data_IF_226147123616
#
_entry.id   IF_226147123616
#
_cell.length_a   1.000
_cell.length_b   1.000
_cell.length_c   1.000
_cell.angle_alpha   90.00
_cell.angle_beta   90.00
_cell.angle_gamma   90.00
#
_symmetry.space_group_name_H-M   'P 1'
#
loop_
_entity.id
_entity.type
_entity.pdbx_description
1 polymer ?
#
# COMPACT_ATOMS: atom_id res chain seq x y z
N UNK A 1 -16.99 -50.05 32.65
CA UNK A 1 -17.23 -48.97 31.53
C UNK A 1 -16.20 -47.96 32.22
N UNK A 2 -14.96 -47.30 32.12
CA UNK A 2 -14.38 -46.05 32.25
C UNK A 2 -15.00 -44.93 30.96
N UNK A 3 -15.46 -44.18 30.66
CA UNK A 3 -15.82 -42.88 29.88
C UNK A 3 -14.30 -42.06 29.69
N UNK A 4 -13.44 -42.34 28.64
CA UNK A 4 -12.45 -41.84 28.09
C UNK A 4 -13.18 -40.46 28.08
N UNK A 5 -12.49 -39.23 28.79
CA UNK A 5 -12.72 -37.75 28.13
C UNK A 5 -12.00 -37.19 27.58
N UNK A 6 -12.73 -36.74 25.90
CA UNK A 6 -11.89 -36.18 25.27
C UNK A 6 -11.12 -35.07 25.53
N UNK A 7 -10.21 -34.88 25.92
CA UNK A 7 -9.32 -33.22 26.40
C UNK A 7 -9.24 -32.41 25.15
N UNK A 8 -10.65 -31.67 25.32
CA UNK A 8 -10.25 -30.90 23.94
C UNK A 8 -9.16 -30.06 24.04
N UNK A 9 -8.24 -29.93 23.09
CA UNK A 9 -6.81 -29.02 22.96
C UNK A 9 -7.54 -27.91 22.36
N UNK A 10 -7.07 -27.14 23.31
CA UNK A 10 -7.50 -25.53 23.18
C UNK A 10 -7.18 -25.23 21.95
N UNK A 11 -5.70 -25.67 21.37
CA UNK A 11 -5.12 -25.19 20.11
C UNK A 11 -5.50 -25.94 18.62
N UNK A 12 -6.84 -27.19 19.09
CA UNK A 12 -7.92 -27.72 18.05
C UNK A 12 -9.26 -26.90 18.05
N UNK A 13 -9.41 -25.95 19.01
CA UNK A 13 -10.50 -24.92 18.66
C UNK A 13 -10.11 -23.83 18.20
N UNK A 14 -9.27 -23.28 18.40
CA UNK A 14 -8.63 -22.26 17.67
C UNK A 14 -8.12 -22.46 16.22
N UNK A 15 -8.05 -23.53 15.36
CA UNK A 15 -7.97 -24.27 14.60
C UNK A 15 -9.50 -24.08 14.12
N UNK A 16 -10.21 -24.86 13.65
CA UNK A 16 -11.27 -24.43 13.51
C UNK A 16 -12.31 -23.35 13.77
N UNK A 17 -12.39 -22.69 14.91
CA UNK A 17 -12.44 -20.76 14.42
C UNK A 17 -11.51 -20.53 13.29
N UNK A 18 -10.18 -20.85 13.44
CA UNK A 18 -9.55 -20.04 12.48
C UNK A 18 -10.89 -20.44 10.51
N UNK A 19 -10.51 -21.39 10.70
CA UNK A 19 -11.16 -22.48 9.23
C UNK A 19 -12.52 -21.91 9.24
N UNK A 20 -13.66 -21.33 9.92
CA UNK A 20 -14.52 -20.82 10.32
C UNK A 20 -14.65 -19.18 9.40
N UNK A 21 -13.65 -18.73 9.52
CA UNK A 21 -12.92 -17.56 9.13
C UNK A 21 -12.90 -17.44 7.08
N UNK A 22 -13.08 -18.82 6.91
CA UNK A 22 -12.39 -18.98 5.77
C UNK A 22 -14.04 -19.26 4.82
N UNK A 23 -14.94 -19.81 5.43
CA UNK A 23 -16.23 -20.00 4.89
C UNK A 23 -17.16 -19.19 4.81
N UNK A 24 -16.54 -17.43 5.21
CA UNK A 24 -17.23 -16.48 4.53
C UNK A 24 -16.89 -16.24 2.94
N UNK A 25 -18.03 -16.35 1.76
CA UNK A 25 -18.03 -16.46 0.54
C UNK A 25 -16.98 -15.26 0.39
N UNK A 26 -16.27 -15.40 -0.47
CA UNK A 26 -15.61 -14.44 -0.93
C UNK A 26 -15.85 -12.71 -0.98
N UNK A 27 -16.49 -12.09 -0.33
CA UNK A 27 -17.36 -10.81 -1.15
C UNK A 27 -16.91 -10.32 -2.54
N UNK A 28 -17.49 -10.98 -3.38
CA UNK A 28 -17.39 -10.31 -4.74
C UNK A 28 -18.24 -8.51 -4.85
N UNK A 29 -16.90 -7.86 -4.98
CA UNK A 29 -16.64 -6.25 -5.39
C UNK A 29 -18.01 -6.27 -6.36
N UNK A 30 -18.95 -5.75 -6.43
CA UNK A 30 -19.11 -4.71 -7.38
C UNK A 30 -18.94 -3.56 -7.58
N UNK A 31 -18.36 -3.64 -9.05
CA UNK A 31 -17.61 -2.84 -9.90
C UNK A 31 -18.13 -1.18 -9.61
N UNK A 32 -19.62 -0.46 -8.67
CA UNK A 32 -19.69 0.33 -8.33
C UNK A 32 -18.92 1.03 -7.18
N UNK A 33 -19.17 0.04 -6.21
CA UNK A 33 -18.30 0.38 -4.57
C UNK A 33 -16.84 0.44 -4.62
N UNK A 34 -16.27 -0.59 -6.15
CA UNK A 34 -14.32 -0.23 -5.98
C UNK A 34 -14.51 1.31 -6.50
N UNK A 35 -15.52 1.51 -7.55
CA UNK A 35 -15.37 3.06 -7.74
C UNK A 35 -15.07 4.36 -6.92
N UNK A 36 -15.99 4.19 -6.07
CA UNK A 36 -16.47 5.57 -5.07
C UNK A 36 -15.67 5.60 -4.26
N UNK A 37 -14.84 4.36 -3.11
CA UNK A 37 -13.77 4.30 -2.05
C UNK A 37 -12.78 5.17 -2.31
N UNK A 38 -12.27 4.40 -4.27
CA UNK A 38 -10.95 4.57 -4.12
C UNK A 38 -10.42 5.93 -4.84
N UNK A 39 -11.45 6.45 -5.70
CA UNK A 39 -11.97 7.42 -6.14
C UNK A 39 -11.32 8.61 -5.38
N UNK A 40 -11.43 8.83 -3.75
CA UNK A 40 -11.13 9.27 -2.69
C UNK A 40 -9.48 9.38 -2.32
N UNK A 41 -9.08 8.52 -2.91
CA UNK A 41 -7.19 8.02 -2.76
C UNK A 41 -6.49 8.21 -3.58
N UNK A 42 -7.19 8.08 -4.87
CA UNK A 42 -6.39 7.68 -6.29
C UNK A 42 -7.55 8.88 -7.57
N UNK A 43 -6.91 10.24 -7.14
CA UNK A 43 -8.03 11.11 -7.95
C UNK A 43 -7.41 11.65 -9.66
N UNK A 44 -5.92 11.04 -9.52
CA UNK A 44 -5.23 11.07 -10.93
C UNK A 44 -5.52 10.11 -12.05
N UNK A 45 -6.08 8.84 -11.37
CA UNK A 45 -6.99 7.96 -12.81
C UNK A 45 -8.11 8.19 -12.77
N UNK A 46 -8.73 9.08 -12.79
CA UNK A 46 -10.28 10.03 -12.96
C UNK A 46 -9.59 10.50 -14.51
N UNK A 47 -10.32 9.69 -15.71
CA UNK A 47 -10.64 10.82 -16.85
C UNK A 47 -9.54 9.87 -17.92
N UNK A 48 -10.26 8.55 -18.39
CA UNK A 48 -9.66 8.61 -19.59
C UNK A 48 -11.14 7.58 -20.51
N UNK A 49 -11.35 7.74 -21.24
CA UNK A 49 -12.44 7.59 -22.51
C UNK A 49 -13.47 5.13 -21.97
N UNK A 50 -14.44 5.68 -21.08
CA UNK A 50 -15.43 4.48 -21.17
C UNK A 50 -15.63 4.07 -22.78
N UNK A 51 -14.44 3.33 -22.79
CA UNK A 51 -14.83 2.08 -23.92
C UNK A 51 -14.35 0.81 -23.39
N UNK A 52 -14.37 0.29 -21.90
CA UNK A 52 -13.92 -1.53 -21.93
C UNK A 52 -15.31 -2.05 -21.85
N UNK A 53 -14.69 -2.70 -22.84
CA UNK A 53 -16.17 -4.55 -22.79
C UNK A 53 -16.08 -5.00 -21.77
N UNK A 54 -17.07 -5.45 -21.31
CA UNK A 54 -17.60 -6.06 -19.48
C UNK A 54 -16.67 -7.66 -19.89
N UNK A 55 -15.49 -7.33 -18.58
CA UNK A 55 -15.16 -8.78 -18.18
C UNK A 55 -16.73 -9.56 -17.52
N UNK A 56 -17.12 -10.53 -17.94
CA UNK A 56 -18.01 -11.25 -17.28
C UNK A 56 -17.06 -12.04 -16.73
N UNK A 57 -16.85 -11.66 -15.45
CA UNK A 57 -16.80 -12.84 -13.85
C UNK A 57 -17.22 -14.64 -14.30
N UNK A 58 -17.12 -15.48 -15.18
CA UNK A 58 -17.89 -16.84 -14.88
C UNK A 58 -17.47 -17.26 -13.63
N UNK A 59 -18.57 -18.31 -12.90
CA UNK A 59 -18.53 -18.95 -11.35
C UNK A 59 -17.04 -19.99 -11.42
N UNK A 60 -16.52 -19.98 -10.39
CA UNK A 60 -14.98 -20.54 -9.65
C UNK A 60 -15.84 -22.24 -10.17
N UNK A 61 -14.74 -22.39 -10.55
CA UNK A 61 -14.87 -24.46 -10.38
C UNK A 61 -13.99 -24.80 -8.91
N UNK A 62 -15.23 -25.69 -8.66
CA UNK A 62 -14.81 -26.43 -7.70
C UNK A 62 -13.36 -27.10 -7.35
N UNK A 63 -12.86 -26.89 -6.18
CA UNK A 63 -11.02 -27.44 -6.12
C UNK A 63 -11.34 -29.17 -6.24
N UNK A 64 -10.35 -29.93 -7.04
CA UNK A 64 -9.43 -30.90 -7.47
C UNK A 64 -8.84 -31.28 -5.97
N UNK A 65 -8.94 -32.53 -5.05
CA UNK A 65 -8.24 -33.26 -4.12
C UNK A 65 -6.88 -33.12 -4.74
N UNK A 66 -5.96 -33.32 -5.92
CA UNK A 66 -5.24 -34.01 -6.10
C UNK A 66 -3.67 -33.02 -6.53
N UNK A 67 -3.44 -31.33 -6.49
CA UNK A 67 -3.13 -30.84 -6.33
C UNK A 67 -1.95 -31.03 -5.09
N UNK A 68 -0.48 -30.59 -5.47
CA UNK A 68 0.19 -30.76 -3.97
C UNK A 68 0.05 -28.94 -3.89
N UNK A 69 -0.88 -29.06 -2.66
CA UNK A 69 -0.69 -27.76 -2.06
C UNK A 69 0.49 -27.37 -1.47
N UNK A 70 1.20 -26.85 -2.47
CA UNK A 70 2.22 -25.85 -1.98
C UNK A 70 1.55 -24.12 -1.61
N UNK A 71 1.72 -24.03 -0.12
CA UNK A 71 1.28 -22.42 0.31
C UNK A 71 1.97 -21.71 -0.87
N UNK A 72 1.30 -20.38 -1.37
CA UNK A 72 2.13 -19.21 -2.13
C UNK A 72 3.80 -18.86 -1.28
N UNK A 73 4.46 -18.91 -2.08
CA UNK A 73 5.88 -18.09 -1.24
C UNK A 73 5.31 -16.92 -0.07
N UNK A 74 6.01 -16.86 1.26
CA UNK A 74 5.71 -15.96 2.10
C UNK A 74 6.34 -14.92 1.46
N UNK A 75 5.22 -13.94 1.40
CA UNK A 75 5.74 -12.13 0.75
C UNK A 75 5.86 -11.45 1.79
N UNK A 76 7.04 -10.80 1.59
CA UNK A 76 7.18 -9.29 3.31
C UNK A 76 6.20 -8.32 2.68
N UNK A 77 5.67 -8.04 4.04
CA UNK A 77 4.30 -6.83 4.08
C UNK A 77 5.40 -5.78 3.15
N UNK A 78 4.49 -5.50 1.92
CA UNK A 78 4.54 -4.17 1.31
C UNK A 78 4.86 -2.94 2.15
N UNK A 79 3.80 -2.43 2.69
CA UNK A 79 3.78 -1.61 4.06
C UNK A 79 5.14 -1.48 5.00
N UNK A 80 5.20 -2.52 5.49
CA UNK A 80 6.50 -2.53 6.10
C UNK A 80 7.93 -2.27 5.61
N UNK A 81 7.70 -2.98 4.63
CA UNK A 81 9.06 -2.36 3.61
C UNK A 81 8.97 -0.86 3.54
N UNK A 82 7.76 -0.37 2.83
CA UNK A 82 7.59 1.28 3.12
C UNK A 82 8.15 2.13 4.02
N UNK A 83 7.38 1.48 5.35
CA UNK A 83 8.54 2.02 6.37
C UNK A 83 9.43 2.00 7.00
N UNK A 84 10.53 1.10 6.11
CA UNK A 84 11.85 0.88 6.55
C UNK A 84 12.66 1.82 5.64
N UNK A 85 11.92 2.11 4.44
CA UNK A 85 12.89 3.78 4.01
C UNK A 85 12.86 5.21 4.52
N UNK A 86 11.82 5.41 5.23
CA UNK A 86 11.86 6.73 6.07
C UNK A 86 13.24 6.23 7.46
N UNK A 87 12.50 4.94 7.94
CA UNK A 87 13.10 4.78 9.14
C UNK A 87 14.77 4.81 9.07
N UNK A 88 15.44 4.18 7.89
CA UNK A 88 16.38 3.76 7.50
C UNK A 88 17.14 4.38 6.84
N UNK A 89 16.85 4.58 5.59
CA UNK A 89 17.49 4.72 4.52
C UNK A 89 17.01 6.90 4.94
N UNK A 90 16.60 7.38 4.82
CA UNK A 90 16.96 8.89 5.15
C UNK A 90 17.95 9.54 5.59
N UNK A 91 18.21 8.83 6.83
CA UNK A 91 19.55 9.15 7.61
C UNK A 91 20.59 8.84 6.44
N UNK A 92 20.74 7.81 4.91
CA UNK A 92 21.64 8.06 3.82
C UNK A 92 21.36 9.89 3.31
N UNK A 93 20.62 10.40 3.27
CA UNK A 93 20.66 11.51 2.98
C UNK A 93 21.24 12.54 3.67
N UNK A 94 21.12 12.70 4.79
CA UNK A 94 21.70 13.11 5.53
C UNK A 94 23.39 12.64 5.62
N UNK A 95 23.99 11.75 5.55
CA UNK A 95 25.16 11.36 5.35
C UNK A 95 26.11 11.45 3.92
N UNK A 96 24.86 11.93 3.22
CA UNK A 96 25.66 11.90 1.43
C UNK A 96 25.57 13.29 1.04
N UNK A 97 25.22 14.33 1.89
CA UNK A 97 24.65 15.86 1.76
C UNK A 97 24.69 16.57 2.92
N UNK A 98 26.64 17.32 3.38
CA UNK A 98 26.93 18.25 3.99
C UNK A 98 25.72 19.41 3.98
N UNK A 99 24.73 19.74 3.24
CA UNK A 99 24.09 20.85 3.42
C UNK A 99 22.95 21.02 3.93
N UNK A 100 22.12 19.46 3.32
CA UNK A 100 20.93 18.90 3.71
C UNK A 100 21.01 18.54 4.81
N UNK A 101 22.46 18.08 5.63
CA UNK A 101 22.62 17.36 7.05
C UNK A 101 22.40 18.78 7.91
N UNK A 102 23.22 19.85 7.91
CA UNK A 102 23.02 21.14 8.33
C UNK A 102 22.08 21.44 8.32
N UNK A 103 21.08 21.69 7.57
CA UNK A 103 19.57 22.24 7.95
C UNK A 103 18.63 21.48 8.25
N UNK A 104 18.45 19.84 7.86
CA UNK A 104 18.02 18.69 8.36
C UNK A 104 17.64 19.10 9.83
N UNK A 105 19.24 19.17 10.78
CA UNK A 105 19.46 19.09 12.09
C UNK A 105 19.28 20.23 12.43
N UNK A 106 19.24 21.18 12.08
CA UNK A 106 18.97 22.66 12.83
C UNK A 106 16.96 22.48 12.64
N UNK A 107 16.65 22.40 11.47
CA UNK A 107 15.44 22.43 11.35
C UNK A 107 14.21 21.54 12.70
N UNK A 108 14.83 20.35 11.86
CA UNK A 108 14.22 19.39 13.07
C UNK A 108 14.83 19.09 14.65
N UNK A 109 15.60 19.80 14.98
CA UNK A 109 16.08 20.04 16.59
C UNK A 109 14.90 21.23 17.51
N UNK A 110 14.88 22.17 16.88
CA UNK A 110 13.99 23.11 16.94
C UNK A 110 12.54 22.27 16.96
N UNK A 111 11.80 21.40 16.01
CA UNK A 111 10.54 20.90 15.69
C UNK A 111 10.27 20.24 17.33
N UNK A 112 11.54 19.19 18.15
CA UNK A 112 12.01 18.25 18.49
C UNK A 112 11.76 19.21 19.83
N UNK A 113 12.47 20.43 20.28
CA UNK A 113 12.36 21.27 21.22
C UNK A 113 11.10 21.78 21.53
N UNK A 114 10.05 21.73 20.93
CA UNK A 114 8.68 22.11 20.87
C UNK A 114 7.89 20.76 21.63
N UNK A 115 8.06 19.54 20.67
CA UNK A 115 7.54 18.16 20.89
C UNK A 115 7.95 17.88 22.81
N UNK A 116 8.96 18.07 22.68
CA UNK A 116 9.62 17.42 24.13
C UNK A 116 9.16 18.67 24.78
N UNK A 117 8.82 19.96 24.92
CA UNK A 117 8.57 20.91 25.98
C UNK A 117 7.01 20.78 26.22
N UNK A 118 6.34 20.72 25.25
CA UNK A 118 4.80 20.57 25.62
C UNK A 118 4.30 19.28 25.86
N UNK A 119 5.50 18.61 25.39
CA UNK A 119 4.72 16.71 25.96
C UNK A 119 4.76 16.87 27.37
N UNK A 120 6.10 17.63 27.69
CA UNK A 120 6.51 17.77 29.39
C UNK A 120 5.89 18.51 30.36
N UNK A 121 5.42 19.84 30.18
CA UNK A 121 4.81 20.72 30.70
C UNK A 121 3.45 20.86 29.96
N UNK A 122 2.03 20.63 30.91
CA UNK A 122 1.13 21.19 30.48
C UNK A 122 0.61 22.55 30.67
N UNK A 123 1.41 23.63 31.15
CA UNK A 123 1.40 24.65 31.05
C UNK A 123 2.14 25.37 30.02
N UNK A 124 3.40 24.71 29.14
CA UNK A 124 3.82 24.93 27.84
C UNK A 124 3.00 24.83 26.48
N UNK A 125 2.22 23.80 26.97
CA UNK A 125 1.17 23.00 25.91
C UNK A 125 -0.30 24.15 26.06
N UNK A 126 -0.62 24.33 26.75
CA UNK A 126 -1.45 25.84 27.26
C UNK A 126 -1.56 27.16 26.34
N UNK A 127 0.40 27.26 26.42
CA UNK A 127 0.78 28.66 26.15
C UNK A 127 0.95 27.96 24.42
N UNK A 128 1.15 27.28 24.11
CA UNK A 128 1.11 26.53 22.66
C UNK A 128 -0.25 26.64 21.92
N UNK A 129 -1.44 26.17 22.63
CA UNK A 129 -2.72 25.92 22.08
C UNK A 129 -3.11 28.06 21.80
N UNK A 130 -2.87 28.75 23.31
CA UNK A 130 -3.77 29.76 23.20
C UNK A 130 -2.88 30.63 21.98
N UNK A 131 -1.50 30.69 21.78
CA UNK A 131 -0.98 31.09 20.66
C UNK A 131 -1.41 31.01 18.91
N UNK A 132 -1.40 29.35 19.29
CA UNK A 132 -1.36 28.60 17.54
C UNK A 132 -2.58 28.48 17.08
N UNK A 133 -3.85 28.69 18.18
CA UNK A 133 -5.04 28.18 18.12
C UNK A 133 -4.89 26.30 18.28
N UNK A 134 -4.46 25.32 17.72
CA UNK A 134 -3.96 23.81 17.56
C UNK A 134 -3.11 23.51 19.24
N UNK A 135 -4.07 22.36 19.51
CA UNK A 135 -3.05 21.60 20.79
C UNK A 135 -1.93 21.21 19.92
N UNK A 136 -0.68 20.98 20.77
CA UNK A 136 0.93 20.48 20.51
C UNK A 136 0.42 18.76 20.36
N UNK A 137 1.02 18.67 19.21
CA UNK A 137 1.41 17.20 18.95
C UNK A 137 2.83 16.74 18.84
N UNK A 138 2.39 15.24 19.73
CA UNK A 138 4.43 15.14 19.26
C UNK A 138 4.21 13.61 19.18
N UNK A 139 5.80 13.43 18.45
CA UNK A 139 5.47 12.04 17.32
C UNK A 139 6.02 11.08 17.96
N UNK A 140 5.41 9.65 17.66
CA UNK A 140 5.70 8.53 18.58
C UNK A 140 6.97 8.16 18.02
N UNK A 141 7.56 7.39 18.64
CA UNK A 141 9.27 7.11 17.90
C UNK A 141 9.28 6.24 17.01
N UNK A 142 8.71 5.05 17.25
CA UNK A 142 8.19 3.54 16.63
C UNK A 142 7.57 4.01 15.14
N UNK A 143 6.54 5.05 14.70
CA UNK A 143 6.17 5.12 13.48
C UNK A 143 6.52 6.35 12.92
N UNK A 144 7.25 6.46 11.88
CA UNK A 144 7.58 7.70 11.26
C UNK A 144 6.40 8.53 10.16
N UNK A 145 5.33 8.07 10.20
CA UNK A 145 3.97 8.71 9.76
C UNK A 145 3.72 9.17 10.98
N UNK A 146 4.21 9.15 11.98
CA UNK A 146 3.69 10.35 13.44
C UNK A 146 4.29 10.97 13.18
N UNK A 147 6.16 10.87 12.77
CA UNK A 147 6.77 12.27 12.46
C UNK A 147 6.31 13.06 11.54
N UNK A 148 6.05 12.62 10.79
CA UNK A 148 5.51 13.13 8.94
C UNK A 148 4.19 14.23 9.69
N UNK A 149 3.22 13.54 10.42
CA UNK A 149 2.08 14.59 10.22
C UNK A 149 2.12 15.54 11.47
N UNK A 150 3.22 14.96 12.55
CA UNK A 150 3.79 16.49 13.38
C UNK A 150 4.39 17.70 12.78
N UNK A 151 5.28 17.59 11.88
CA UNK A 151 5.67 18.36 10.69
C UNK A 151 4.99 19.15 10.31
N UNK A 152 4.13 18.62 8.83
CA UNK A 152 2.80 18.93 8.66
C UNK A 152 1.97 19.86 9.34
N UNK A 153 1.75 19.54 10.91
CA UNK A 153 0.77 20.18 11.91
C UNK A 153 1.25 21.33 11.91
N UNK A 154 3.11 21.73 12.21
CA UNK A 154 4.14 22.79 12.50
C UNK A 154 3.77 23.70 11.10
N UNK A 155 3.88 23.51 10.07
CA UNK A 155 3.66 24.02 8.72
C UNK A 155 1.95 24.57 8.86
N UNK A 156 0.89 23.73 9.51
CA UNK A 156 -0.35 24.59 9.35
C UNK A 156 -0.31 25.78 10.01
N UNK A 157 0.46 25.96 11.00
CA UNK A 157 0.43 26.88 12.10
C UNK A 157 2.05 28.22 11.73
N UNK A 158 2.45 27.99 10.66
CA UNK A 158 4.04 28.49 10.29
C UNK A 158 4.06 30.02 10.45
N UNK A 159 2.47 30.46 10.25
CA UNK A 159 2.75 32.24 10.63
C UNK A 159 2.51 32.41 12.24
N UNK A 160 2.21 31.88 12.84
CA UNK A 160 1.93 31.57 14.25
C UNK A 160 3.13 30.93 15.68
N UNK A 161 3.72 29.69 15.00
CA UNK A 161 4.84 29.35 15.51
C UNK A 161 5.83 30.13 16.10
N UNK A 162 6.34 31.05 15.30
CA UNK A 162 7.87 31.66 15.88
C UNK A 162 7.15 32.59 17.10
N UNK A 163 5.97 33.11 17.33
CA UNK A 163 5.59 33.77 18.59
C UNK A 163 5.51 32.57 19.73
N UNK A 164 4.87 31.23 19.11
CA UNK A 164 4.52 30.67 20.81
C UNK A 164 6.32 30.02 20.79
N UNK A 165 6.73 29.95 19.86
CA UNK A 165 8.63 30.10 20.41
C UNK A 165 9.13 30.78 20.95
N UNK A 166 9.04 32.11 21.08
CA UNK A 166 9.33 33.00 21.48
C UNK A 166 9.17 32.71 22.82
N UNK A 167 7.13 32.94 23.25
CA UNK A 167 7.01 32.78 24.31
C UNK A 167 7.02 31.39 25.59
N UNK A 168 7.28 30.65 24.46
CA UNK A 168 7.83 29.69 25.60
C UNK A 168 10.01 29.52 25.66
N UNK A 169 10.53 30.40 25.76
CA UNK A 169 11.98 30.31 25.60
C UNK A 169 12.47 29.60 24.91
N UNK A 170 12.00 28.82 23.34
CA UNK A 170 12.79 28.10 22.45
C UNK A 170 13.48 29.22 21.56
N UNK A 171 14.40 28.48 20.54
CA UNK A 171 15.09 29.27 19.30
C UNK A 171 13.95 29.33 18.13
N UNK A 172 13.51 30.75 17.64
CA UNK A 172 12.45 30.64 16.36
C UNK A 172 13.13 29.80 14.88
N UNK A 173 12.35 29.60 14.32
CA UNK A 173 12.47 28.76 13.11
C UNK A 173 12.52 29.64 12.04
N UNK A 174 13.80 30.21 11.59
CA UNK A 174 13.92 30.52 10.50
C UNK A 174 13.60 30.39 9.07
N UNK A 175 13.47 31.28 8.36
CA UNK A 175 12.32 31.17 6.87
C UNK A 175 13.28 29.91 6.04
N UNK A 176 14.59 29.81 6.16
CA UNK A 176 15.38 28.93 5.16
C UNK A 176 14.78 27.67 5.97
N UNK A 177 14.62 27.60 7.30
CA UNK A 177 14.29 26.57 7.73
C UNK A 177 12.77 25.33 7.97
N UNK A 178 12.04 26.84 7.70
CA UNK A 178 10.25 26.86 7.37
C UNK A 178 10.43 25.98 5.31
N UNK A 179 10.97 27.08 5.17
CA UNK A 179 11.04 26.51 3.45
C UNK A 179 11.53 25.07 3.64
N UNK A 180 12.80 24.52 3.96
CA UNK A 180 13.27 23.15 4.13
C UNK A 180 12.07 22.52 4.65
N UNK A 181 11.44 22.50 5.76
CA UNK A 181 10.32 21.73 6.19
C UNK A 181 9.11 21.32 4.80
N UNK A 182 8.65 22.40 4.29
CA UNK A 182 7.88 22.51 3.00
C UNK A 182 8.50 21.61 2.17
N UNK A 183 9.29 21.86 1.99
CA UNK A 183 10.27 20.62 0.69
C UNK A 183 10.22 19.37 1.29
N UNK A 184 10.69 19.03 2.42
CA UNK A 184 10.77 17.81 2.99
C UNK A 184 9.65 16.87 2.71
N UNK A 185 8.36 17.97 3.63
CA UNK A 185 6.93 17.18 3.43
C UNK A 185 6.53 17.28 2.18
N UNK A 186 6.46 18.05 0.92
CA UNK A 186 6.48 17.58 -0.35
C UNK A 186 6.92 16.41 -0.81
N UNK A 187 8.69 16.31 -0.81
CA UNK A 187 9.53 15.30 -1.30
C UNK A 187 9.06 13.53 -0.13
N UNK A 188 8.85 13.93 0.85
CA UNK A 188 8.04 12.79 1.79
C UNK A 188 6.74 12.73 1.41
N UNK A 189 5.68 13.05 1.11
CA UNK A 189 4.49 13.06 0.60
C UNK A 189 4.18 11.78 -0.05
N UNK A 190 5.03 11.15 -1.18
CA UNK A 190 4.52 10.03 -2.18
C UNK A 190 4.51 8.74 -0.92
N UNK A 191 5.59 8.53 -0.17
CA UNK A 191 6.03 7.18 1.00
C UNK A 191 4.08 7.63 1.79
N UNK A 192 4.69 8.63 2.25
CA UNK A 192 3.41 9.02 3.72
C UNK A 192 1.82 8.49 2.89
N UNK A 193 1.71 8.83 1.81
CA UNK A 193 0.73 8.53 0.57
C UNK A 193 0.36 6.83 0.66
N UNK A 194 1.23 6.51 -0.04
CA UNK A 194 1.46 4.87 -0.07
C UNK A 194 1.75 4.05 1.03
N UNK A 195 1.99 4.49 1.99
CA UNK A 195 1.67 4.06 3.42
C UNK A 195 0.26 3.63 3.56
N UNK A 196 -0.08 5.36 3.77
CA UNK A 196 -1.87 5.03 4.08
C UNK A 196 -2.57 4.42 2.97
N UNK A 197 -2.37 4.48 2.13
CA UNK A 197 -2.67 3.69 0.79
C UNK A 197 -2.90 2.11 0.85
N UNK A 198 -1.63 1.55 1.33
CA UNK A 198 -1.54 0.06 1.39
C UNK A 198 -1.63 -0.36 3.26
N UNK A 199 -2.09 0.38 4.20
CA UNK A 199 -2.82 0.07 5.25
C UNK A 199 -3.81 0.07 5.76
N UNK A 200 -4.93 0.43 5.40
CA UNK A 200 -6.24 0.43 5.60
C UNK A 200 -6.36 -1.38 5.61
N UNK A 201 -7.42 -1.01 6.89
CA UNK A 201 -8.26 -2.06 6.77
C UNK A 201 -8.88 -2.94 5.85
N UNK A 202 -9.56 -2.24 5.06
CA UNK A 202 -10.84 -2.49 4.33
C UNK A 202 -9.98 -2.48 2.72
N UNK A 203 -10.50 -3.32 2.10
CA UNK A 203 -10.72 -3.21 0.61
C UNK A 203 -8.97 -3.03 -0.05
N UNK A 204 -7.86 -2.94 0.68
CA UNK A 204 -6.79 -3.25 0.20
C UNK A 204 -6.38 -4.67 -0.33
N UNK A 205 -5.71 -4.77 -1.36
CA UNK A 205 -5.95 -6.13 -2.08
C UNK A 205 -4.09 -5.99 -3.01
N UNK A 206 -3.47 -7.20 -3.04
CA UNK A 206 -2.13 -7.41 -3.57
C UNK A 206 -2.07 -6.47 -4.93
N UNK A 207 -3.33 -6.41 -5.75
CA UNK A 207 -3.50 -5.84 -6.82
C UNK A 207 -3.23 -4.29 -6.64
N UNK A 208 -3.13 -3.33 -5.75
CA UNK A 208 -3.01 -2.17 -5.22
C UNK A 208 -1.62 -1.61 -4.96
N UNK A 209 -0.72 -2.79 -5.04
CA UNK A 209 0.90 -2.32 -4.74
C UNK A 209 1.48 -2.44 -6.10
N UNK A 210 1.15 -2.69 -7.24
CA UNK A 210 1.77 -2.54 -8.76
C UNK A 210 1.67 -1.01 -8.94
N UNK A 211 0.48 -0.40 -9.07
CA UNK A 211 -0.54 0.68 -9.20
C UNK A 211 0.74 1.67 -8.17
N UNK A 212 0.71 1.61 -7.16
CA UNK A 212 1.17 2.13 -6.08
C UNK A 212 2.49 2.87 -6.16
N UNK A 213 3.52 1.70 -6.31
CA UNK A 213 4.76 1.87 -6.96
C UNK A 213 5.05 2.49 -8.15
N UNK A 214 4.40 2.33 -9.54
CA UNK A 214 4.56 3.10 -10.47
C UNK A 214 4.18 5.02 -10.29
N UNK A 215 2.71 4.98 -9.32
CA UNK A 215 2.33 6.24 -9.04
C UNK A 215 3.43 7.19 -8.30
N UNK A 216 3.82 6.84 -7.22
CA UNK A 216 5.11 7.00 -6.31
C UNK A 216 6.56 7.49 -7.48
N UNK A 217 6.86 6.33 -7.97
CA UNK A 217 8.11 6.53 -9.21
C UNK A 217 7.42 7.81 -10.05
N UNK A 218 6.23 8.01 -10.67
CA UNK A 218 6.26 9.44 -11.01
C UNK A 218 6.41 10.34 -10.50
N UNK A 219 5.40 10.48 -9.65
CA UNK A 219 5.67 11.66 -8.27
C UNK A 219 7.04 11.86 -7.69
N UNK A 220 7.95 11.17 -7.93
CA UNK A 220 9.05 11.57 -7.66
C UNK A 220 10.21 11.78 -8.69
N UNK A 221 9.93 11.44 -10.28
CA UNK A 221 10.41 12.09 -10.82
C UNK A 221 10.30 13.30 -11.80
N UNK A 222 8.56 13.71 -11.19
CA UNK A 222 8.36 14.88 -11.54
C UNK A 222 9.24 16.24 -9.95
N UNK A 223 9.17 15.69 -9.16
CA UNK A 223 9.44 16.30 -7.68
C UNK A 223 11.46 16.53 -8.03
N UNK A 224 11.59 15.62 -8.86
CA UNK A 224 13.22 15.57 -9.08
C UNK A 224 13.56 17.36 -10.30
N UNK A 225 12.45 17.12 -11.38
CA UNK A 225 12.16 18.26 -12.63
C UNK A 225 12.07 19.58 -11.80
N UNK A 226 11.39 19.57 -10.84
CA UNK A 226 11.27 21.12 -10.22
C UNK A 226 12.31 21.04 -9.67
N UNK A 227 13.65 20.53 -9.71
CA UNK A 227 14.81 21.14 -8.91
C UNK A 227 14.80 21.27 -7.64
N UNK A 228 14.27 20.95 -6.49
CA UNK A 228 13.98 21.43 -5.30
C UNK A 228 15.60 21.80 -4.51
N UNK A 229 15.25 22.84 -3.75
CA UNK A 229 16.24 23.51 -2.99
C UNK A 229 17.71 22.88 -2.30
N UNK A 230 16.54 22.19 -1.51
CA UNK A 230 17.21 21.60 -0.36
C UNK A 230 17.03 19.79 -0.23
N UNK A 231 15.93 19.50 -0.48
CA UNK A 231 16.01 17.70 -0.41
C UNK A 231 15.72 17.23 -1.61
N UNK A 232 16.58 17.78 -2.98
CA UNK A 232 17.38 16.78 -3.28
C UNK A 232 17.87 15.41 -3.07
N UNK A 233 18.87 15.59 -2.58
CA UNK A 233 19.42 14.79 -1.79
C UNK A 233 18.62 13.49 -1.00
N UNK A 234 17.22 13.92 -0.37
CA UNK A 234 16.11 13.28 -0.11
C UNK A 234 15.74 12.25 -1.54
N UNK A 235 15.29 13.08 -2.46
CA UNK A 235 14.66 12.42 -3.32
C UNK A 235 15.27 11.25 -4.22
N UNK A 236 16.66 11.35 -3.96
CA UNK A 236 17.39 10.36 -4.86
C UNK A 236 17.90 9.22 -4.41
N UNK A 237 17.86 9.24 -2.55
CA UNK A 237 17.28 8.50 -1.27
C UNK A 237 16.35 7.78 -1.24
N UNK A 238 14.98 8.30 -2.01
CA UNK A 238 14.17 7.53 -1.71
C UNK A 238 14.25 6.60 -3.27
N UNK A 239 13.95 7.69 -4.42
CA UNK A 239 13.99 7.11 -5.58
C UNK A 239 15.10 5.45 -5.37
N UNK A 240 16.26 5.48 -5.17
CA UNK A 240 17.68 4.30 -4.99
C UNK A 240 17.09 3.48 -3.91
N UNK A 241 16.29 3.71 -2.96
CA UNK A 241 15.78 2.53 -2.02
C UNK A 241 14.31 1.88 -2.01
N UNK A 242 13.41 3.10 -2.80
CA UNK A 242 12.20 2.15 -3.48
C UNK A 242 12.57 1.38 -4.88
N UNK A 243 13.46 1.42 -5.98
CA UNK A 243 14.01 0.76 -6.77
C UNK A 243 14.69 -0.63 -5.99
N UNK A 244 15.14 -0.36 -5.23
CA UNK A 244 16.49 -1.69 -4.60
C UNK A 244 15.51 -2.37 -3.69
N UNK A 245 14.61 -1.69 -2.77
CA UNK A 245 13.62 -2.47 -1.92
C UNK A 245 12.12 -3.35 -2.38
N UNK A 246 12.02 -2.77 -3.85
CA UNK A 246 10.94 -3.37 -4.55
C UNK A 246 11.28 -3.81 -5.88
N UNK A 247 12.72 -4.51 -6.35
CA UNK A 247 12.92 -4.90 -7.34
C UNK A 247 12.32 -5.70 -7.57
N UNK A 248 12.06 -6.59 -7.04
CA UNK A 248 10.84 -8.12 -7.60
C UNK A 248 9.69 -7.55 -8.20
N UNK A 249 9.30 -6.54 -7.96
CA UNK A 249 8.40 -5.74 -8.63
C UNK A 249 8.77 -5.25 -9.69
N UNK A 250 9.95 -5.06 -10.20
CA UNK A 250 9.87 -4.07 -11.54
C UNK A 250 9.25 -4.77 -12.67
N UNK A 251 8.87 -3.56 -13.61
CA UNK A 251 7.96 -4.50 -14.80
C UNK A 251 8.53 -5.38 -15.45
N UNK A 252 10.46 -5.28 -15.94
CA UNK A 252 11.25 -6.26 -16.31
C UNK A 252 11.34 -7.79 -15.54
N UNK A 253 11.02 -7.44 -14.47
CA UNK A 253 11.59 -8.76 -13.83
C UNK A 253 10.63 -9.76 -13.47
N UNK A 254 10.94 -11.29 -14.00
CA UNK A 254 9.83 -12.36 -14.52
C UNK A 254 9.22 -12.58 -12.83
N UNK A 255 9.67 -12.30 -11.54
CA UNK A 255 9.02 -12.58 -10.29
C UNK A 255 7.88 -11.32 -10.08
N UNK A 256 7.46 -10.07 -11.38
CA UNK A 256 6.33 -9.07 -10.77
C UNK A 256 5.57 -10.04 -11.45
N UNK A 257 5.34 -10.99 -12.28
CA UNK A 257 4.30 -11.65 -13.27
C UNK A 257 3.07 -11.90 -12.07
N UNK A 258 3.09 -11.91 -10.91
CA UNK A 258 1.69 -12.04 -9.74
C UNK A 258 1.30 -10.74 -9.71
N UNK A 259 1.97 -9.90 -9.22
CA UNK A 259 1.87 -8.49 -8.72
C UNK A 259 0.96 -7.88 -10.75
N UNK A 260 1.48 -7.94 -10.93
CA UNK A 260 1.27 -7.52 -12.57
C UNK A 260 -0.10 -8.38 -12.74
N UNK A 261 -0.42 -8.99 -12.53
CA UNK A 261 -1.56 -10.09 -12.96
C UNK A 261 -3.12 -9.62 -11.99
N UNK A 262 -2.13 -9.33 -10.88
CA UNK A 262 -3.28 -9.05 -9.50
C UNK A 262 -3.71 -7.80 -9.97
N UNK A 263 -2.71 -6.47 -10.08
CA UNK A 263 -3.04 -5.55 -10.43
C UNK A 263 -3.89 -5.33 -11.53
N UNK A 264 -3.48 -6.29 -12.69
CA UNK A 264 -4.35 -5.80 -14.33
C UNK A 264 -5.70 -6.29 -13.80
N UNK A 265 -5.91 -7.28 -12.76
CA UNK A 265 -7.09 -8.14 -12.73
C UNK A 265 -7.97 -7.24 -12.05
N UNK A 266 -7.26 -6.28 -10.98
CA UNK A 266 -7.97 -5.12 -10.35
C UNK A 266 -9.16 -4.26 -10.81
N UNK A 267 -10.50 -4.20 -10.88
CA UNK A 267 -11.83 -3.38 -11.78
C UNK A 267 -11.00 -2.43 -12.42
N UNK A 268 -10.60 -1.56 -10.87
CA UNK A 268 -10.44 -0.18 -11.11
C UNK A 268 -9.24 0.49 -11.49
N UNK A 269 -8.03 -0.18 -11.55
CA UNK A 269 -6.68 -0.29 -11.89
C UNK A 269 -7.03 -0.27 -13.63
N UNK A 270 -7.36 -1.65 -13.89
CA UNK A 270 -7.09 -2.18 -15.37
C UNK A 270 -5.54 -2.08 -15.44
N UNK A 271 -5.35 -1.44 -17.18
CA UNK A 271 -4.26 -0.87 -17.43
C UNK A 271 -4.00 0.83 -17.52
N UNK A 272 -4.65 1.40 -16.32
CA UNK A 272 -4.40 2.61 -16.50
C UNK A 272 -3.01 3.26 -15.49
N UNK A 273 -2.49 2.45 -14.63
CA UNK A 273 -1.56 2.29 -14.06
C UNK A 273 -0.05 2.19 -15.19
N UNK A 274 -0.62 1.48 -16.17
CA UNK A 274 0.73 1.11 -17.15
C UNK A 274 1.79 1.84 -17.81
N UNK A 275 3.08 2.19 -18.20
CA UNK A 275 3.60 3.21 -18.60
C UNK A 275 2.84 3.10 -20.25
N UNK A 276 2.67 3.70 -21.00
CA UNK A 276 2.42 3.78 -21.96
C UNK A 276 3.27 3.10 -23.02
N UNK A 277 3.96 3.31 -23.15
CA UNK A 277 5.63 2.27 -23.52
C UNK A 277 5.22 0.76 -23.29
N UNK A 278 4.97 0.10 -22.28
CA UNK A 278 4.50 -0.88 -21.61
C UNK A 278 3.19 -1.68 -21.75
N UNK A 279 2.15 -0.75 -21.99
CA UNK A 279 0.54 -1.07 -22.09
C UNK A 279 0.58 -2.54 -23.18
N UNK A 280 1.17 -2.57 -24.46
CA UNK A 280 1.18 -3.62 -24.91
C UNK A 280 2.00 -5.06 -24.36
N UNK A 281 3.17 -4.75 -23.61
CA UNK A 281 3.89 -5.86 -23.27
C UNK A 281 2.64 -6.52 -21.76
N UNK A 282 2.46 -5.47 -20.94
CA UNK A 282 1.72 -6.10 -20.13
C UNK A 282 0.06 -6.84 -20.40
N UNK A 283 -0.21 -6.32 -21.52
CA UNK A 283 -1.52 -6.56 -22.23
C UNK A 283 -1.14 -8.56 -22.75
N UNK A 284 -0.08 -8.50 -23.15
CA UNK A 284 0.54 -9.96 -23.57
C UNK A 284 0.38 -10.43 -22.57
N UNK A 285 0.98 -10.30 -21.63
CA UNK A 285 1.34 -11.24 -20.63
C UNK A 285 -0.37 -11.63 -19.28
N UNK A 286 -0.92 -10.53 -19.74
CA UNK A 286 -2.56 -10.97 -19.07
C UNK A 286 -3.29 -12.03 -20.09
N UNK A 287 -2.87 -11.63 -21.59
CA UNK A 287 -3.83 -12.58 -22.38
C UNK A 287 -3.05 -13.64 -22.21
N UNK A 288 -1.78 -13.98 -22.27
CA UNK A 288 -1.24 -15.25 -22.40
C UNK A 288 -1.53 -16.04 -21.07
N UNK A 289 -1.96 -15.41 -19.74
CA UNK A 289 -2.03 -16.09 -18.68
C UNK A 289 -3.58 -16.49 -18.78
N UNK A 290 -4.44 -15.63 -19.39
CA UNK A 290 -5.70 -15.78 -19.56
C UNK A 290 -5.93 -17.47 -20.42
N UNK A 291 -5.35 -17.54 -21.24
CA UNK A 291 -5.27 -18.64 -22.31
C UNK A 291 -4.86 -19.79 -21.54
N UNK A 292 -3.57 -19.94 -20.52
CA UNK A 292 -2.54 -20.57 -20.11
C UNK A 292 -4.11 -21.62 -19.15
N UNK A 293 -4.80 -20.58 -18.40
CA UNK A 293 -5.63 -20.91 -17.23
C UNK A 293 -7.19 -21.31 -17.84
N UNK A 294 -7.23 -20.94 -19.48
CA UNK A 294 -8.89 -21.81 -19.79
C UNK A 294 -8.31 -23.08 -20.43
N UNK A 295 -7.08 -23.18 -20.99
CA UNK A 295 -6.59 -24.69 -21.36
C UNK A 295 -6.20 -25.30 -20.25
N UNK A 296 -6.13 -25.04 -19.17
CA UNK A 296 -5.48 -25.65 -17.86
C UNK A 296 -7.28 -26.76 -17.08
N UNK A 297 -7.92 -25.62 -17.52
CA UNK A 297 -9.46 -25.80 -16.91
C UNK A 297 -10.19 -27.14 -18.11
N UNK A 298 -9.85 -26.21 -19.39
CA UNK A 298 -10.07 -27.63 -20.59
C UNK A 298 -9.48 -29.20 -20.11
N UNK A 299 -8.60 -28.94 -19.74
CA UNK A 299 -7.57 -30.17 -19.55
C UNK A 299 -8.05 -30.42 -18.44
N UNK A 300 -8.42 -30.28 -17.26
CA UNK A 300 -8.80 -30.36 -16.14
C UNK A 300 -10.32 -31.51 -16.49
N UNK A 301 -11.58 -30.75 -17.17
CA UNK A 301 -12.34 -31.13 -17.54
C UNK A 301 -12.12 -32.20 -18.30
N UNK A 302 -11.52 -32.41 -19.52
CA UNK A 302 -11.04 -33.83 -20.04
C UNK A 302 -10.56 -34.58 -19.59
N UNK A 303 -9.65 -34.74 -18.34
CA UNK A 303 -8.80 -35.41 -17.53
C UNK A 303 -9.97 -35.80 -16.47
N UNK A 304 -10.89 -35.41 -16.23
CA UNK A 304 -11.99 -35.83 -15.37
C UNK A 304 -13.29 -36.47 -16.28
N UNK A 305 -13.63 -36.34 -17.41
CA UNK A 305 -13.89 -36.98 -18.15
C UNK A 305 -13.54 -38.18 -19.03
N UNK A 306 -12.40 -38.26 -18.62
CA UNK A 306 -11.30 -39.49 -19.18
C UNK A 306 -11.51 -40.64 -18.20
N UNK A 307 -11.62 -40.35 -16.84
CA UNK A 307 -11.51 -41.15 -15.49
C UNK A 307 -12.88 -42.04 -14.98
N UNK A 308 -13.53 -41.28 -15.93
CA UNK A 308 -15.47 -42.26 -16.19
C UNK A 308 -15.05 -43.38 -17.53
N UNK A 309 -14.95 -44.43 -16.62
CA UNK A 309 -15.09 -46.25 -17.65
C UNK A 309 -16.25 -46.14 -16.90
N UNK A 310 -16.84 -47.46 -17.64
CA UNK A 310 -18.41 -47.48 -17.72
C UNK A 310 -19.10 -48.09 -16.38
N UNK A 311 -19.55 -47.53 -15.19
CA UNK A 311 -20.31 -48.22 -14.57
C UNK A 311 -21.67 -48.28 -15.07
N UNK A 312 -22.48 -48.69 -15.26
CA UNK A 312 -23.84 -48.99 -16.24
C UNK A 312 -24.72 -47.80 -15.71
N UNK A 313 -25.85 -47.96 -15.71
CA UNK A 313 -26.65 -46.21 -15.72
C UNK A 313 -27.83 -46.56 -14.20
N UNK A 314 -27.45 -45.69 -13.57
CA UNK A 314 -28.87 -45.11 -12.72
C UNK A 314 -28.79 -43.64 -12.77
N UNK A 315 -30.18 -43.81 -13.45
CA UNK A 315 -30.74 -42.55 -14.03
C UNK A 315 -30.80 -41.21 -12.58
N UNK A 316 -30.19 -40.24 -13.31
CA UNK A 316 -30.52 -38.80 -12.38
C UNK A 316 -31.21 -38.02 -13.33
N UNK A 317 -32.67 -38.12 -13.66
CA UNK A 317 -33.46 -37.14 -14.46
C UNK A 317 -32.92 -35.76 -13.57
N UNK A 318 -32.94 -34.83 -14.52
CA UNK A 318 -33.31 -33.56 -14.24
C UNK A 318 -33.31 -32.67 -15.61
N UNK A 319 -35.26 -32.85 -16.15
CA UNK A 319 -35.68 -32.03 -16.78
C UNK A 319 -35.22 -30.13 -17.19
N UNK A 320 -34.57 -30.67 -18.72
CA UNK A 320 -34.33 -29.08 -19.05
C UNK A 320 -36.38 -28.48 -19.32
N UNK A 321 -36.42 -27.72 -18.22
CA UNK A 321 -37.76 -26.69 -18.80
C UNK A 321 -37.22 -25.58 -19.42
N UNK A 322 -37.08 -24.97 -20.87
CA UNK A 322 -36.80 -24.33 -21.38
C UNK A 322 -38.84 -23.37 -21.10
N UNK A 323 -38.77 -22.43 -20.42
CA UNK A 323 -39.07 -20.77 -20.50
C UNK A 323 -38.99 -19.78 -20.09
#
# INVERSE_FOLDING_TARGET
>A
MSSMSIVENKSFRALIEGAQQLTRPPKLMCRRTCNNKIADAYTEYKDDDDNDDILALNEFPEPQENDLYQLPNHERCATHTLHLIPARDFDKARNKNNSYRKLHDAAMAKCQAVWNLCSRSPKASEIYLEVTGKSSTSPCPTRWNSYYNCITDILQIQETINEALRKLGLSVLKEIEIQFLVEYVKTSKPIAEAIRSLEGDKEIYYGCLQPELIRMQKILASLEIDNPVYCGPLIEIIKENIQRRFEKFDLDNPRSKDSILAAVSYPFFKLKWVPKNLKMKIQKVASHHRHRKEKEEIASLITCSRIQTPLQPVRVVVLIILQ
#
